data_IF_558910560231
#
_entry.id   IF_558910560231
#
_cell.length_a   1.000
_cell.length_b   1.000
_cell.length_c   1.000
_cell.angle_alpha   90.00
_cell.angle_beta   90.00
_cell.angle_gamma   90.00
#
_symmetry.space_group_name_H-M   'P 1'
#
loop_
_entity.id
_entity.type
_entity.pdbx_description
1 polymer ?
#
# COMPACT_ATOMS: atom_id res chain seq x y z
N UNK A 1 -50.23 39.38 -14.91
CA UNK A 1 -49.49 38.89 -14.68
C UNK A 1 -48.12 39.00 -14.51
N UNK A 2 -47.80 37.86 -13.63
CA UNK A 2 -46.24 37.92 -12.53
C UNK A 2 -45.63 36.68 -12.80
N UNK A 3 -44.14 37.53 -13.26
CA UNK A 3 -43.37 37.15 -13.40
C UNK A 3 -42.83 36.55 -12.29
N UNK A 4 -42.91 35.07 -12.19
CA UNK A 4 -42.48 34.12 -11.59
C UNK A 4 -40.73 33.80 -10.66
N UNK A 5 -39.99 34.56 -10.47
CA UNK A 5 -38.93 34.07 -9.85
C UNK A 5 -38.31 32.93 -9.96
N UNK A 6 -36.91 32.81 -10.91
CA UNK A 6 -36.16 32.10 -11.05
C UNK A 6 -35.03 31.66 -10.25
N UNK A 7 -35.04 32.87 -8.82
CA UNK A 7 -33.59 33.17 -8.12
C UNK A 7 -33.43 32.05 -7.18
N UNK A 8 -34.41 30.96 -6.70
CA UNK A 8 -34.49 29.94 -5.89
C UNK A 8 -33.21 28.67 -6.05
N UNK A 9 -33.29 28.15 -7.14
CA UNK A 9 -32.57 27.06 -7.27
C UNK A 9 -31.17 27.18 -7.37
N UNK A 10 -30.57 28.61 -7.69
CA UNK A 10 -29.27 29.10 -7.78
C UNK A 10 -28.58 29.08 -6.13
N UNK A 11 -29.58 29.09 -5.80
CA UNK A 11 -28.72 29.46 -4.20
C UNK A 11 -28.53 28.14 -3.58
N UNK A 12 -29.78 26.98 -3.64
CA UNK A 12 -29.00 25.97 -3.33
C UNK A 12 -27.73 25.09 -3.85
N UNK A 13 -27.41 25.40 -5.44
CA UNK A 13 -26.78 24.50 -6.18
C UNK A 13 -25.07 24.84 -5.64
N UNK A 14 -24.80 26.89 -5.24
CA UNK A 14 -23.80 26.76 -4.77
C UNK A 14 -23.14 26.20 -3.90
N UNK A 15 -23.10 26.31 -2.84
CA UNK A 15 -22.60 24.99 -1.52
C UNK A 15 -22.79 23.89 -2.23
N UNK A 16 -23.89 23.11 -3.19
CA UNK A 16 -23.16 21.61 -3.40
C UNK A 16 -22.12 21.68 -4.20
N UNK A 17 -21.82 22.60 -5.21
CA UNK A 17 -20.76 22.61 -6.18
C UNK A 17 -19.46 23.23 -5.03
N UNK A 18 -19.45 23.84 -4.43
CA UNK A 18 -18.39 24.30 -3.62
C UNK A 18 -18.06 22.89 -2.77
N UNK A 19 -18.98 22.12 -2.10
CA UNK A 19 -18.61 20.88 -2.12
C UNK A 19 -17.89 20.00 -2.19
N UNK A 20 -18.87 19.70 -3.81
CA UNK A 20 -17.95 18.87 -5.02
C UNK A 20 -16.39 19.20 -5.23
N UNK A 21 -16.31 20.85 -5.25
CA UNK A 21 -15.18 20.92 -5.75
C UNK A 21 -13.87 20.87 -4.42
N UNK A 22 -14.44 21.30 -3.35
CA UNK A 22 -13.52 20.75 -2.34
C UNK A 22 -13.17 19.34 -1.94
N UNK A 23 -13.57 18.33 -2.44
CA UNK A 23 -13.94 17.05 -2.39
C UNK A 23 -13.00 16.50 -3.70
N UNK A 24 -13.27 16.93 -4.71
CA UNK A 24 -12.70 16.78 -5.99
C UNK A 24 -10.73 17.24 -5.59
N UNK A 25 -10.79 18.34 -4.87
CA UNK A 25 -9.96 19.11 -4.78
C UNK A 25 -8.56 18.16 -3.82
N UNK A 26 -9.26 17.69 -2.78
CA UNK A 26 -9.18 16.29 -2.15
C UNK A 26 -7.99 15.44 -2.15
N UNK A 27 -9.04 14.69 -3.35
CA UNK A 27 -8.81 13.34 -3.61
C UNK A 27 -7.48 13.58 -4.88
N UNK A 28 -7.63 14.86 -5.46
CA UNK A 28 -6.84 15.42 -6.90
C UNK A 28 -5.29 15.33 -6.18
N UNK A 29 -5.37 16.10 -4.68
CA UNK A 29 -4.20 16.54 -3.85
C UNK A 29 -3.61 15.34 -3.48
N UNK A 30 -4.47 14.07 -3.28
CA UNK A 30 -3.89 12.36 -2.55
C UNK A 30 -3.43 11.88 -3.93
N UNK A 31 -4.26 11.97 -4.77
CA UNK A 31 -3.24 11.71 -6.02
C UNK A 31 -2.14 12.32 -6.38
N UNK A 32 -2.17 13.21 -6.32
CA UNK A 32 -0.64 14.08 -6.56
C UNK A 32 0.31 13.83 -5.81
N UNK A 33 0.21 13.94 -4.66
CA UNK A 33 1.54 13.55 -3.62
C UNK A 33 1.47 12.25 -3.82
N UNK A 34 0.39 11.21 -4.27
CA UNK A 34 0.95 9.79 -4.29
C UNK A 34 1.72 9.88 -5.99
N UNK A 35 1.62 10.90 -6.94
CA UNK A 35 2.34 10.52 -8.01
C UNK A 35 3.52 11.23 -8.08
N UNK A 36 3.65 12.53 -6.60
CA UNK A 36 4.98 12.75 -6.52
C UNK A 36 6.15 11.31 -5.74
N UNK A 37 5.00 11.12 -4.71
CA UNK A 37 5.56 10.08 -4.12
C UNK A 37 6.75 8.77 -5.19
N UNK A 38 5.72 8.13 -6.32
CA UNK A 38 5.98 7.23 -7.33
C UNK A 38 7.64 7.91 -7.79
N UNK A 39 7.09 9.19 -8.30
CA UNK A 39 8.48 9.89 -9.62
C UNK A 39 9.43 9.80 -8.27
N UNK A 40 9.58 10.52 -6.85
CA UNK A 40 10.76 10.43 -5.90
C UNK A 40 11.46 9.00 -5.64
N UNK A 41 10.42 7.90 -5.47
CA UNK A 41 10.79 6.64 -5.04
C UNK A 41 11.12 5.92 -5.89
N UNK A 42 10.77 6.42 -7.35
CA UNK A 42 11.69 5.66 -8.59
C UNK A 42 12.87 6.08 -9.20
N UNK A 43 13.47 7.82 -8.33
CA UNK A 43 14.56 8.25 -8.77
C UNK A 43 15.19 7.83 -7.42
N UNK A 44 15.22 7.72 -6.33
CA UNK A 44 15.55 6.97 -5.16
C UNK A 44 16.47 5.70 -5.40
N UNK A 45 15.69 4.73 -5.67
CA UNK A 45 15.90 4.06 -6.67
C UNK A 45 16.79 3.30 -7.64
N UNK A 46 16.76 4.04 -8.40
CA UNK A 46 18.18 3.98 -9.53
C UNK A 46 19.14 3.68 -8.79
N UNK A 47 19.74 2.71 -9.70
CA UNK A 47 21.66 2.40 -9.01
C UNK A 47 21.49 1.39 -7.93
N UNK A 48 19.94 0.95 -6.82
CA UNK A 48 20.28 0.38 -5.63
C UNK A 48 19.86 -0.80 -6.28
N UNK A 49 20.53 -1.71 -6.83
CA UNK A 49 20.59 -3.10 -6.89
C UNK A 49 20.85 -3.94 -6.17
N UNK A 50 20.49 -3.90 -4.90
CA UNK A 50 20.57 -4.60 -3.31
C UNK A 50 19.79 -5.62 -3.36
N UNK A 51 20.35 -6.80 -3.05
CA UNK A 51 19.47 -8.22 -2.96
C UNK A 51 18.35 -8.25 -1.62
N UNK A 52 17.62 -8.95 -1.85
CA UNK A 52 16.62 -9.21 -0.50
C UNK A 52 17.22 -8.87 0.79
N UNK A 53 16.90 -7.76 1.68
CA UNK A 53 16.91 -7.89 3.17
C UNK A 53 18.80 -7.08 3.23
N UNK A 54 19.55 -6.82 2.05
CA UNK A 54 20.72 -6.54 2.15
C UNK A 54 20.41 -4.55 2.22
N UNK A 55 21.40 -4.20 3.28
CA UNK A 55 21.06 -2.49 3.22
C UNK A 55 20.17 -1.40 3.30
N UNK A 56 19.34 -2.14 4.59
CA UNK A 56 18.14 -1.51 5.13
C UNK A 56 18.72 -0.09 5.62
N UNK A 57 19.86 0.30 5.53
CA UNK A 57 20.31 1.95 6.09
C UNK A 57 20.17 2.17 7.38
N UNK A 58 19.72 3.01 8.12
CA UNK A 58 19.53 3.79 9.13
C UNK A 58 17.94 3.47 9.13
N UNK A 59 17.46 3.14 10.39
CA UNK A 59 15.57 3.20 10.40
C UNK A 59 14.88 4.78 10.04
N UNK A 60 15.64 5.61 10.04
CA UNK A 60 15.09 6.87 10.25
C UNK A 60 15.06 7.03 8.68
N UNK A 61 15.98 6.56 7.99
CA UNK A 61 15.84 6.52 6.08
C UNK A 61 15.23 5.60 5.79
N UNK A 62 14.98 4.09 6.32
CA UNK A 62 13.85 3.31 5.98
C UNK A 62 12.57 3.27 6.10
N UNK A 63 12.20 4.20 7.32
CA UNK A 63 11.07 4.85 7.73
C UNK A 63 10.53 5.92 6.48
N UNK A 64 11.38 6.48 6.70
CA UNK A 64 10.94 7.58 5.50
C UNK A 64 10.56 7.18 3.92
N UNK A 65 11.67 6.19 3.40
CA UNK A 65 11.14 5.55 2.32
C UNK A 65 10.06 4.86 2.14
N UNK A 66 9.72 4.13 3.08
CA UNK A 66 8.51 3.37 3.63
C UNK A 66 7.33 3.93 3.75
N UNK A 67 7.42 5.06 4.28
CA UNK A 67 6.29 5.74 4.54
C UNK A 67 5.54 6.77 3.31
N UNK A 68 6.55 7.02 2.49
CA UNK A 68 6.59 7.53 1.57
C UNK A 68 6.12 6.47 0.32
N UNK A 69 6.65 5.67 0.03
CA UNK A 69 6.12 4.56 -0.61
C UNK A 69 4.98 3.94 -0.25
N UNK A 70 4.55 3.82 0.91
CA UNK A 70 3.12 3.08 1.30
C UNK A 70 1.80 4.36 1.01
N UNK A 71 2.44 5.34 1.18
CA UNK A 71 1.62 6.92 0.67
C UNK A 71 1.16 6.77 -0.88
N UNK A 72 2.28 6.34 -2.19
CA UNK A 72 2.07 6.85 -3.23
C UNK A 72 1.19 5.43 -3.52
N UNK A 73 1.37 4.38 -2.88
CA UNK A 73 0.35 3.00 -3.56
C UNK A 73 -0.60 3.22 -2.55
N UNK A 74 -1.03 3.48 -1.79
CA UNK A 74 -1.99 3.36 -1.02
C UNK A 74 -2.78 4.78 -0.50
N UNK A 75 -2.54 6.12 -0.80
CA UNK A 75 -3.45 7.15 -0.56
C UNK A 75 -4.71 7.13 -1.84
N UNK A 76 -4.09 6.69 -3.27
CA UNK A 76 -5.38 6.47 -4.45
C UNK A 76 -6.36 5.31 -3.72
N UNK A 77 -6.15 4.86 -3.15
CA UNK A 77 -7.14 3.56 -2.29
C UNK A 77 -7.94 4.02 -1.39
N UNK A 78 -7.53 5.06 -0.54
CA UNK A 78 -8.01 5.37 0.88
C UNK A 78 -8.52 6.70 0.40
N UNK A 79 -8.67 7.60 -0.49
CA UNK A 79 -8.95 8.80 -0.85
C UNK A 79 -10.51 8.80 -1.16
N UNK A 80 -11.61 7.75 -1.67
CA UNK A 80 -12.71 7.56 -1.47
C UNK A 80 -13.70 7.52 0.06
N UNK A 81 -12.33 6.86 1.20
CA UNK A 81 -12.90 6.60 2.23
C UNK A 81 -12.80 8.10 3.35
N UNK A 82 -11.43 8.99 2.80
CA UNK A 82 -11.21 10.18 3.15
C UNK A 82 -12.68 11.23 2.61
N UNK A 83 -12.55 11.06 1.24
CA UNK A 83 -13.72 12.15 0.70
C UNK A 83 -15.52 11.58 1.65
N UNK A 84 -15.61 10.44 1.95
CA UNK A 84 -16.51 10.13 2.86
C UNK A 84 -16.88 10.68 4.07
N UNK A 85 -15.75 10.40 4.76
CA UNK A 85 -15.06 11.02 5.86
C UNK A 85 -15.24 12.43 6.08
N UNK A 86 -15.02 13.54 5.44
CA UNK A 86 -15.15 15.03 4.95
C UNK A 86 -16.50 14.91 5.03
N UNK A 87 -17.34 14.26 4.09
CA UNK A 87 -18.80 14.73 4.39
C UNK A 87 -19.47 14.60 5.91
N UNK A 88 -19.37 13.51 6.83
CA UNK A 88 -19.73 12.83 7.77
C UNK A 88 -19.20 14.09 8.73
N UNK A 89 -18.33 14.98 8.47
CA UNK A 89 -17.59 15.95 9.52
C UNK A 89 -17.32 17.27 9.29
N UNK A 90 -19.06 17.61 8.53
CA UNK A 90 -18.70 19.11 7.77
C UNK A 90 -18.85 19.51 9.08
N UNK A 91 -18.71 20.05 10.30
CA UNK A 91 -18.75 21.18 11.16
C UNK A 91 -17.24 20.76 12.03
N UNK A 92 -16.45 19.43 11.57
CA UNK A 92 -15.32 19.10 12.25
C UNK A 92 -14.23 20.39 11.98
N UNK A 93 -13.21 20.54 12.32
CA UNK A 93 -11.88 21.36 11.90
C UNK A 93 -11.95 20.74 10.80
N UNK A 94 -10.93 21.87 9.95
CA UNK A 94 -10.47 21.47 8.35
C UNK A 94 -9.46 20.46 8.39
N UNK A 95 -8.64 20.31 9.63
CA UNK A 95 -7.50 19.37 9.99
C UNK A 95 -7.87 18.25 10.16
N UNK A 96 -9.17 17.33 10.51
CA UNK A 96 -9.89 16.14 10.64
C UNK A 96 -9.60 15.27 9.58
N UNK A 97 -9.41 15.95 8.13
CA UNK A 97 -9.36 14.36 7.15
C UNK A 97 -7.47 14.53 6.85
N UNK A 98 -6.59 15.02 7.38
CA UNK A 98 -5.60 15.62 7.80
C UNK A 98 -5.21 14.21 8.40
N UNK A 99 -5.49 14.50 9.61
CA UNK A 99 -5.64 13.86 11.04
C UNK A 99 -6.23 12.29 10.59
N UNK A 100 -6.77 11.74 9.74
CA UNK A 100 -7.22 10.98 9.54
C UNK A 100 -6.62 9.96 8.67
N UNK A 101 -5.71 11.10 7.40
CA UNK A 101 -4.76 10.16 6.83
C UNK A 101 -3.28 10.02 7.54
N UNK A 102 -3.14 11.05 8.29
CA UNK A 102 -1.79 10.46 9.30
C UNK A 102 -1.59 9.49 10.03
N UNK A 103 -3.22 8.75 10.79
CA UNK A 103 -3.66 7.95 11.25
C UNK A 103 -3.57 6.65 10.57
N UNK A 104 -4.03 6.81 9.44
CA UNK A 104 -3.91 5.68 8.27
C UNK A 104 -1.91 5.71 8.23
N UNK A 105 -1.70 6.70 7.87
CA UNK A 105 -0.10 6.21 7.77
C UNK A 105 0.91 6.08 8.45
N UNK A 106 0.17 6.43 10.10
CA UNK A 106 0.96 5.81 11.46
C UNK A 106 1.03 4.43 11.38
N UNK A 107 -0.29 3.97 11.35
CA UNK A 107 0.09 2.50 10.91
C UNK A 107 0.65 1.53 10.01
N UNK A 108 0.95 2.36 8.82
CA UNK A 108 2.00 2.12 8.08
C UNK A 108 3.37 1.91 8.49
N UNK A 109 3.49 2.97 9.10
CA UNK A 109 4.85 3.30 9.76
C UNK A 109 4.61 2.58 10.36
N UNK A 110 3.92 2.31 11.89
CA UNK A 110 4.46 0.85 12.52
C UNK A 110 4.28 -0.48 11.63
N UNK A 111 3.99 -1.20 10.58
CA UNK A 111 4.12 -1.91 10.26
C UNK A 111 5.24 -1.99 9.56
N UNK A 112 5.99 -0.51 9.24
CA UNK A 112 7.10 -0.59 8.56
C UNK A 112 8.72 -0.65 9.69
N UNK A 113 8.60 -0.19 10.66
CA UNK A 113 9.42 -0.54 11.65
C UNK A 113 9.08 -2.19 12.51
N UNK A 114 8.32 -2.86 12.17
CA UNK A 114 8.00 -4.35 12.23
C UNK A 114 8.97 -5.23 11.41
N UNK A 115 8.84 -4.20 10.48
CA UNK A 115 9.41 -5.13 8.87
C UNK A 115 10.78 -4.84 9.01
N UNK A 116 11.35 -4.03 9.49
CA UNK A 116 12.37 -2.92 9.49
C UNK A 116 13.06 -4.28 10.64
N UNK A 117 12.67 -4.19 12.39
CA UNK A 117 13.31 -4.89 13.25
C UNK A 117 13.42 -6.52 12.49
N UNK A 118 12.41 -7.21 12.03
CA UNK A 118 12.48 -8.03 11.53
C UNK A 118 13.32 -8.55 10.56
N UNK A 119 13.70 -7.78 9.78
CA UNK A 119 15.06 -7.61 8.55
C UNK A 119 15.74 -7.76 9.53
N UNK A 120 16.64 -7.06 10.27
CA UNK A 120 17.77 -7.09 11.30
C UNK A 120 17.64 -8.22 12.08
N UNK A 121 16.60 -8.81 12.65
CA UNK A 121 16.78 -9.92 13.22
C UNK A 121 17.30 -10.65 12.20
N UNK A 122 16.51 -10.87 10.94
CA UNK A 122 16.54 -12.28 10.06
C UNK A 122 18.27 -12.20 10.05
N UNK A 123 18.77 -10.56 9.77
CA UNK A 123 20.05 -10.61 8.76
C UNK A 123 21.63 -10.90 10.02
N UNK A 124 20.98 -10.77 11.22
CA UNK A 124 22.03 -10.63 12.36
C UNK A 124 21.97 -12.27 13.13
N UNK A 125 20.37 -12.82 12.49
CA UNK A 125 20.53 -14.75 12.71
C UNK A 125 21.03 -15.14 11.68
N UNK A 126 20.74 -15.22 10.61
CA UNK A 126 20.68 -16.37 9.80
C UNK A 126 22.37 -15.21 8.64
N UNK A 127 22.49 -14.26 9.24
CA UNK A 127 23.87 -14.14 8.04
C UNK A 127 23.95 -14.05 6.67
N UNK A 128 24.80 -14.78 6.25
CA UNK A 128 25.36 -14.79 5.01
C UNK A 128 24.45 -15.90 4.05
N UNK A 129 23.68 -16.64 5.19
CA UNK A 129 22.69 -17.76 4.44
C UNK A 129 21.15 -16.70 4.02
N UNK A 130 21.30 -15.47 4.25
CA UNK A 130 20.21 -14.86 3.09
C UNK A 130 20.59 -14.39 2.06
N UNK A 131 21.99 -14.54 1.58
CA UNK A 131 22.96 -14.34 0.56
C UNK A 131 21.67 -15.04 -0.56
N UNK A 132 21.56 -14.24 -2.01
CA UNK A 132 20.54 -14.96 -3.54
C UNK A 132 21.30 -16.16 -3.29
N UNK A 133 22.31 -16.40 -3.89
CA UNK A 133 23.05 -17.56 -3.89
C UNK A 133 22.68 -18.51 -3.12
N UNK A 134 22.75 -18.72 -1.66
CA UNK A 134 22.68 -19.94 -1.08
C UNK A 134 21.38 -19.93 -0.72
N UNK A 135 20.83 -19.64 0.10
CA UNK A 135 19.13 -19.69 0.52
C UNK A 135 17.98 -18.32 0.44
N UNK A 136 18.60 -17.21 -0.30
CA UNK A 136 18.09 -16.11 -0.21
C UNK A 136 16.57 -16.55 -1.37
N UNK A 137 16.78 -17.08 -2.44
CA UNK A 137 15.81 -17.48 -3.62
C UNK A 137 14.60 -18.66 -2.80
N UNK A 138 15.26 -19.18 -1.90
CA UNK A 138 14.68 -20.15 -1.00
C UNK A 138 13.59 -19.32 -0.19
N UNK A 139 13.94 -18.68 0.69
CA UNK A 139 13.14 -18.02 1.26
C UNK A 139 12.21 -16.99 0.12
N UNK A 140 12.87 -16.31 -0.50
CA UNK A 140 12.06 -15.95 -1.58
C UNK A 140 10.83 -16.64 -1.63
N UNK A 141 11.10 -17.37 -2.54
CA UNK A 141 9.74 -18.20 -3.30
C UNK A 141 9.35 -18.87 -1.81
N UNK A 142 9.59 -19.54 -0.26
CA UNK A 142 8.89 -19.64 0.21
C UNK A 142 7.83 -18.34 0.87
N UNK A 143 8.30 -17.27 0.77
CA UNK A 143 7.45 -16.08 1.37
C UNK A 143 6.42 -15.92 0.30
N UNK A 144 6.73 -16.00 -1.45
CA UNK A 144 5.43 -16.02 -1.71
C UNK A 144 4.73 -16.87 -2.02
N UNK A 145 4.91 -18.18 -1.41
CA UNK A 145 3.86 -19.20 -0.94
C UNK A 145 3.16 -18.89 0.01
N UNK A 146 3.61 -18.23 0.77
CA UNK A 146 3.21 -18.22 2.03
C UNK A 146 2.37 -16.82 1.60
N UNK A 147 2.68 -15.99 0.96
CA UNK A 147 1.57 -14.69 0.35
C UNK A 147 0.69 -15.53 -0.69
N UNK A 148 0.63 -16.30 -1.16
CA UNK A 148 -0.27 -17.20 -2.18
C UNK A 148 -1.65 -18.25 -1.14
N UNK A 149 -0.87 -18.57 0.02
CA UNK A 149 -1.40 -19.01 1.00
C UNK A 149 -2.81 -18.59 1.98
N UNK A 150 -1.95 -17.00 2.41
CA UNK A 150 -2.56 -16.06 2.78
C UNK A 150 -3.39 -15.86 2.14
N UNK A 151 -3.88 -14.91 0.60
CA UNK A 151 -4.48 -14.69 -0.54
C UNK A 151 -5.79 -15.59 -0.33
N UNK A 152 -5.83 -16.62 0.36
CA UNK A 152 -6.96 -17.85 0.21
C UNK A 152 -7.69 -17.43 1.54
N UNK A 153 -6.77 -17.04 2.75
CA UNK A 153 -7.83 -17.03 3.85
C UNK A 153 -8.90 -16.33 4.23
N UNK A 154 -9.66 -16.83 5.06
CA UNK A 154 -10.85 -16.05 5.68
C UNK A 154 -10.96 -14.57 6.06
N UNK A 155 -9.35 -14.86 6.48
CA UNK A 155 -8.95 -13.61 7.63
C UNK A 155 -8.47 -12.17 6.62
N UNK A 156 -8.13 -12.49 5.08
CA UNK A 156 -7.83 -11.62 4.15
C UNK A 156 -9.03 -11.09 3.90
N UNK A 157 -9.87 -12.68 3.60
CA UNK A 157 -11.39 -11.55 3.16
C UNK A 157 -11.92 -10.98 3.76
N UNK A 158 -11.70 -10.99 5.05
CA UNK A 158 -12.41 -10.12 6.37
C UNK A 158 -12.20 -8.79 6.15
N UNK A 159 -10.32 -9.09 6.50
CA UNK A 159 -9.99 -7.30 6.36
C UNK A 159 -9.92 -6.77 4.87
N UNK A 160 -10.27 -7.44 3.80
CA UNK A 160 -10.73 -6.89 2.38
C UNK A 160 -12.04 -5.84 2.72
N UNK A 161 -13.09 -6.74 2.95
CA UNK A 161 -14.54 -6.68 2.98
C UNK A 161 -14.53 -5.36 3.75
N UNK A 162 -13.67 -5.00 5.29
CA UNK A 162 -13.73 -3.69 5.59
C UNK A 162 -13.24 -2.63 4.74
N UNK A 163 -11.64 -3.21 4.12
CA UNK A 163 -11.36 -2.19 3.35
C UNK A 163 -12.24 -1.43 2.07
N UNK A 164 -12.67 -2.07 1.47
CA UNK A 164 -13.99 -2.14 0.44
C UNK A 164 -15.30 -1.65 0.72
N UNK A 165 -15.46 -1.11 2.11
CA UNK A 165 -17.10 -0.70 2.47
C UNK A 165 -16.52 0.28 3.83
N UNK A 166 -16.27 1.30 3.14
CA UNK A 166 -15.36 2.85 3.83
C UNK A 166 -16.75 3.30 4.90
N UNK A 167 -17.97 3.24 3.93
CA UNK A 167 -19.21 3.44 4.87
C UNK A 167 -19.41 2.79 6.36
N UNK A 168 -19.24 1.64 6.36
CA UNK A 168 -19.35 0.21 7.59
C UNK A 168 -18.58 0.53 8.27
N UNK A 169 -16.92 0.95 7.63
CA UNK A 169 -16.05 1.42 8.83
C UNK A 169 -16.18 2.30 9.63
N UNK A 170 -16.58 3.63 8.33
CA UNK A 170 -16.36 4.74 9.30
C UNK A 170 -17.63 4.56 10.67
N UNK A 171 -18.91 4.12 10.08
CA UNK A 171 -20.12 3.70 10.95
C UNK A 171 -19.48 3.29 12.14
N UNK A 172 -19.07 1.86 12.15
CA UNK A 172 -18.82 0.91 13.16
C UNK A 172 -17.88 1.39 13.80
N UNK A 173 -17.10 2.46 13.92
CA UNK A 173 -16.10 2.83 14.61
C UNK A 173 -15.64 4.23 14.84
N UNK A 174 -17.19 4.95 14.51
CA UNK A 174 -17.76 6.80 14.63
C UNK A 174 -16.83 7.01 16.29
N UNK A 175 -15.87 8.24 16.51
CA UNK A 175 -15.50 9.12 17.25
C UNK A 175 -15.30 10.09 16.68
N UNK A 176 -15.73 11.14 17.42
CA UNK A 176 -15.49 12.60 17.61
C UNK A 176 -14.46 13.12 17.78
N UNK A 177 -14.12 14.69 17.37
CA UNK A 177 -12.99 14.92 17.55
C UNK A 177 -11.76 14.69 16.91
N UNK A 178 -10.53 15.78 17.27
CA UNK A 178 -9.39 15.59 16.50
C UNK A 178 -8.76 13.69 16.73
N UNK A 179 -8.69 13.54 18.35
CA UNK A 179 -8.21 11.81 18.62
C UNK A 179 -8.81 11.29 18.17
N UNK A 180 -10.27 11.43 17.68
CA UNK A 180 -11.47 10.77 16.88
C UNK A 180 -11.14 10.11 15.72
N UNK A 181 -10.60 11.50 14.77
CA UNK A 181 -9.85 11.52 13.57
C UNK A 181 -8.93 10.35 13.24
N UNK A 182 -7.46 10.55 13.92
CA UNK A 182 -6.44 9.94 13.86
C UNK A 182 -6.32 8.14 14.43
N UNK A 183 -7.25 7.97 15.27
CA UNK A 183 -7.87 6.68 15.60
C UNK A 183 -8.99 6.12 14.75
N UNK A 184 -9.54 6.77 14.00
CA UNK A 184 -10.69 6.02 13.12
C UNK A 184 -9.60 5.79 11.62
N UNK A 185 -8.54 6.83 11.05
CA UNK A 185 -7.98 6.52 10.39
C UNK A 185 -6.74 5.40 10.57
N UNK A 186 -5.97 5.29 11.79
CA UNK A 186 -5.10 4.07 12.15
C UNK A 186 -6.06 2.61 12.48
N UNK A 187 -7.51 2.58 12.47
CA UNK A 187 -8.46 1.70 12.50
C UNK A 187 -7.83 0.97 11.02
N UNK A 188 -8.79 2.31 10.07
CA UNK A 188 -9.01 2.07 8.50
C UNK A 188 -7.09 1.22 7.70
N UNK A 189 -6.08 2.13 8.36
CA UNK A 189 -4.96 1.44 8.17
C UNK A 189 -4.95 -0.01 8.98
N UNK A 190 -4.89 -0.40 10.16
CA UNK A 190 -4.82 -1.68 10.57
C UNK A 190 -5.86 -2.38 9.25
N UNK A 191 -7.21 -2.44 8.85
CA UNK A 191 -7.68 -3.47 8.34
C UNK A 191 -6.69 -3.63 6.51
N UNK A 192 -6.07 -2.13 6.33
CA UNK A 192 -5.57 -1.75 4.98
C UNK A 192 -4.01 -2.83 5.27
N UNK A 193 -3.35 -2.94 6.04
CA UNK A 193 -2.57 -3.60 6.58
C UNK A 193 -2.66 -5.14 6.54
N UNK A 194 -3.88 -5.25 7.17
CA UNK A 194 -4.10 -6.58 7.15
C UNK A 194 -4.76 -7.45 6.11
N UNK A 195 -5.31 -6.59 4.86
CA UNK A 195 -5.57 -7.03 3.68
C UNK A 195 -4.67 -7.52 2.88
N UNK A 196 -2.91 -6.75 2.60
CA UNK A 196 -2.10 -6.43 2.03
C UNK A 196 -0.71 -6.63 2.17
N UNK A 197 -0.70 -6.85 3.64
CA UNK A 197 0.89 -7.38 4.06
C UNK A 197 1.52 -8.40 3.48
N UNK A 198 0.68 -9.43 3.08
CA UNK A 198 1.31 -10.28 2.57
C UNK A 198 1.78 -10.16 1.12
N UNK A 199 1.44 -9.38 0.75
CA UNK A 199 1.84 -8.47 -1.11
C UNK A 199 2.75 -7.92 -0.87
N UNK A 200 2.81 -7.21 0.09
CA UNK A 200 3.94 -5.73 1.04
C UNK A 200 5.05 -6.84 1.02
N UNK A 201 5.06 -8.26 1.80
CA UNK A 201 6.15 -8.82 1.98
C UNK A 201 6.83 -9.22 0.76
N UNK A 202 6.40 -9.88 0.04
CA UNK A 202 6.19 -10.67 -1.34
C UNK A 202 7.43 -9.44 -1.92
N UNK A 203 6.98 -8.26 -1.91
CA UNK A 203 8.04 -6.92 -2.60
C UNK A 203 9.54 -7.45 -1.73
N UNK A 204 9.42 -7.28 -0.78
CA UNK A 204 10.93 -7.79 -0.07
C UNK A 204 11.31 -8.57 -0.52
N UNK A 205 10.65 -9.94 -0.98
CA UNK A 205 11.16 -10.80 -1.34
C UNK A 205 11.94 -11.03 -2.71
N UNK A 206 10.96 -10.18 -3.40
CA UNK A 206 11.12 -10.08 -4.76
C UNK A 206 12.07 -9.41 -5.63
N UNK A 207 13.05 -7.83 -4.24
CA UNK A 207 13.67 -7.36 -4.22
C UNK A 207 12.55 -6.03 -3.89
N UNK A 208 12.41 -5.12 -3.01
CA UNK A 208 12.10 -3.91 -2.73
C UNK A 208 12.24 -3.12 -3.92
N UNK A 209 13.61 -2.65 -4.27
CA UNK A 209 13.86 -2.21 -4.95
C UNK A 209 13.54 -1.84 -6.62
N UNK A 210 12.76 -2.78 -6.94
CA UNK A 210 11.92 -2.64 -8.48
C UNK A 210 11.09 -1.97 -8.33
N UNK A 211 10.89 -0.37 -9.05
CA UNK A 211 9.43 -0.08 -9.14
C UNK A 211 8.47 -0.52 -9.96
N UNK A 212 9.05 -1.55 -11.00
CA UNK A 212 8.14 -2.44 -11.73
C UNK A 212 7.54 -3.31 -10.86
N UNK A 213 7.90 -4.14 -10.22
CA UNK A 213 7.37 -4.98 -9.09
C UNK A 213 6.14 -3.99 -8.23
N UNK A 214 6.86 -3.27 -7.54
CA UNK A 214 5.80 -2.12 -6.90
C UNK A 214 4.51 -2.05 -7.51
N UNK A 215 4.90 -1.76 -8.67
CA UNK A 215 3.85 -1.00 -9.48
C UNK A 215 2.73 -2.12 -9.98
N UNK A 216 3.00 -3.26 -9.84
CA UNK A 216 2.68 -4.58 -10.22
C UNK A 216 2.14 -4.91 -9.02
N UNK A 217 2.06 -5.08 -7.86
CA UNK A 217 1.82 -5.16 -6.63
C UNK A 217 0.24 -3.98 -6.51
N UNK A 218 0.92 -3.03 -6.69
CA UNK A 218 0.15 -1.93 -6.22
C UNK A 218 -1.26 -1.91 -7.55
N UNK A 219 -1.02 -2.43 -8.57
CA UNK A 219 -2.61 -2.75 -9.65
C UNK A 219 -3.22 -3.83 -9.06
N UNK A 220 -2.18 -4.88 -8.66
CA UNK A 220 -3.15 -5.81 -7.91
C UNK A 220 -4.02 -5.51 -6.93
N UNK A 221 -3.68 -4.88 -5.78
CA UNK A 221 -4.17 -4.70 -4.32
C UNK A 221 -5.33 -3.74 -5.48
N UNK A 222 -5.35 -2.75 -6.06
CA UNK A 222 -5.65 -2.12 -6.65
C UNK A 222 -7.13 -2.57 -7.27
N UNK A 223 -6.90 -3.29 -8.01
CA UNK A 223 -7.84 -4.67 -8.85
C UNK A 223 -8.94 -5.20 -7.37
N UNK A 224 -7.97 -6.04 -6.42
CA UNK A 224 -8.67 -6.57 -5.47
C UNK A 224 -9.37 -5.49 -4.86
N UNK A 225 -9.45 -4.60 -4.17
CA UNK A 225 -10.10 -3.42 -3.99
C UNK A 225 -11.26 -2.66 -4.70
N UNK A 226 -11.09 -3.10 -5.78
CA UNK A 226 -12.23 -2.08 -7.05
C UNK A 226 -13.40 -3.48 -7.39
N UNK A 227 -12.96 -4.33 -7.47
CA UNK A 227 -12.90 -4.78 -9.06
C UNK A 227 -14.32 -5.85 -8.09
N UNK A 228 -15.46 -5.92 -8.58
CA UNK A 228 -16.75 -7.18 -7.97
C UNK A 228 -16.75 -8.74 -7.79
N UNK A 229 -15.13 -8.89 -8.20
CA UNK A 229 -15.15 -10.68 -8.42
C UNK A 229 -13.97 -10.67 -7.76
N UNK A 230 -13.99 -10.25 -6.30
CA UNK A 230 -13.35 -10.81 -5.39
C UNK A 230 -12.37 -12.30 -5.40
N UNK A 231 -13.33 -13.05 -5.45
CA UNK A 231 -12.99 -14.48 -5.08
C UNK A 231 -11.81 -14.69 -7.00
N UNK A 232 -12.53 -14.30 -7.71
CA UNK A 232 -11.36 -14.45 -9.13
C UNK A 232 -10.43 -13.75 -9.02
N UNK A 233 -10.40 -12.54 -8.25
CA UNK A 233 -8.94 -11.83 -8.07
C UNK A 233 -8.05 -12.09 -7.40
N UNK A 234 -8.34 -12.40 -6.14
CA UNK A 234 -7.66 -13.50 -5.14
C UNK A 234 -7.00 -14.64 -5.32
N UNK A 235 -8.02 -15.41 -6.56
CA UNK A 235 -7.77 -16.33 -6.11
C UNK A 235 -6.51 -16.54 -7.53
N UNK A 236 -6.84 -15.73 -8.64
CA UNK A 236 -5.83 -15.29 -9.76
C UNK A 236 -4.03 -15.18 -9.27
N UNK A 237 -4.55 -13.71 -8.15
CA UNK A 237 -3.02 -13.51 -7.43
C UNK A 237 -2.09 -14.75 -6.56
N UNK A 238 -3.25 -15.65 -5.79
CA UNK A 238 -2.46 -16.74 -5.38
C UNK A 238 -2.16 -17.63 -6.26
N UNK A 239 -2.77 -17.74 -7.65
CA UNK A 239 -1.86 -18.70 -8.43
C UNK A 239 -0.42 -18.17 -9.34
N UNK A 240 -0.44 -16.83 -9.35
CA UNK A 240 0.72 -16.20 -9.68
C UNK A 240 1.37 -15.87 -9.01
N UNK A 241 1.17 -15.99 -7.52
CA UNK A 241 2.10 -16.21 -6.48
C UNK A 241 2.79 -16.95 -6.16
N UNK A 242 2.27 -18.07 -6.18
CA UNK A 242 2.19 -19.74 -6.18
C UNK A 242 3.17 -20.15 -7.08
N UNK A 243 3.01 -19.72 -8.47
CA UNK A 243 3.81 -20.26 -9.68
C UNK A 243 5.35 -20.01 -9.47
N UNK A 244 5.40 -18.31 -9.26
CA UNK A 244 6.45 -17.77 -9.12
C UNK A 244 7.30 -17.99 -8.07
N UNK A 245 6.76 -18.37 -6.68
CA UNK A 245 7.17 -18.98 -5.92
C UNK A 245 7.70 -20.25 -6.30
N UNK A 246 7.09 -21.11 -6.75
CA UNK A 246 7.51 -22.34 -6.88
C UNK A 246 8.98 -22.25 -8.10
N UNK A 247 8.79 -21.79 -8.43
CA UNK A 247 9.50 -21.31 -10.00
C UNK A 247 10.78 -21.09 -9.38
N UNK A 248 11.06 -20.00 -8.68
CA UNK A 248 12.55 -19.50 -7.40
C UNK A 248 13.06 -20.52 -6.32
N UNK A 249 11.98 -21.91 -6.53
CA UNK A 249 12.60 -22.75 -5.88
C UNK A 249 13.18 -23.72 -6.46
N UNK A 250 12.43 -24.06 -7.38
CA UNK A 250 12.96 -25.53 -8.11
C UNK A 250 13.53 -25.27 -9.70
N UNK A 251 13.13 -23.65 -9.73
CA UNK A 251 13.91 -23.27 -11.15
C UNK A 251 14.01 -22.07 -11.32
N UNK A 252 14.87 -21.51 -10.76
CA UNK A 252 15.51 -19.93 -10.59
C UNK A 252 16.15 -19.36 -11.82
N UNK A 253 16.50 -20.33 -12.70
CA UNK A 253 17.10 -20.13 -14.29
C UNK A 253 15.74 -19.43 -15.21
N UNK A 254 14.39 -20.29 -14.52
CA UNK A 254 13.29 -19.93 -15.77
C UNK A 254 13.08 -17.99 -15.43
N UNK A 255 13.38 -17.52 -14.70
CA UNK A 255 13.21 -16.48 -14.19
C UNK A 255 14.15 -14.90 -14.63
N UNK A 256 14.74 -14.75 -15.75
CA UNK A 256 15.90 -14.18 -16.22
C UNK A 256 15.58 -12.40 -15.58
N UNK A 257 14.13 -12.37 -15.14
CA UNK A 257 14.32 -11.08 -15.20
C UNK A 257 14.05 -10.71 -13.85
N UNK A 258 13.97 -11.67 -13.00
CA UNK A 258 13.64 -11.83 -10.90
C UNK A 258 14.87 -12.34 -10.51
N UNK A 259 16.04 -12.70 -11.51
CA UNK A 259 17.52 -12.97 -10.59
C UNK A 259 17.90 -11.75 -10.68
N UNK A 260 18.56 -10.93 -9.89
CA UNK A 260 19.90 -10.21 -9.88
C UNK A 260 20.62 -10.37 -10.98
N UNK A 261 20.91 -9.73 -11.80
CA UNK A 261 21.84 -9.96 -12.61
C UNK A 261 22.93 -10.43 -11.93
N UNK A 262 23.76 -11.42 -11.78
CA UNK A 262 25.03 -11.64 -11.48
C UNK A 262 25.56 -11.12 -12.11
N UNK A 263 26.33 -10.50 -11.17
CA UNK A 263 27.47 -9.06 -11.41
C UNK A 263 27.80 -9.50 -12.57
N UNK A 264 28.42 -9.25 -13.95
CA UNK A 264 29.11 -8.65 -14.59
C UNK A 264 30.46 -9.09 -14.30
N UNK A 265 31.19 -10.13 -14.18
CA UNK A 265 32.70 -9.91 -13.75
C UNK A 265 33.38 -8.64 -14.35
N UNK A 266 33.48 -7.63 -13.77
CA UNK A 266 34.31 -6.58 -14.39
C UNK A 266 35.74 -7.40 -15.26
N UNK A 267 35.78 -7.00 -16.13
CA UNK A 267 36.98 -7.77 -16.82
C UNK A 267 38.36 -7.15 -16.24
N UNK A 268 38.85 -7.45 -15.24
CA UNK A 268 39.75 -6.97 -14.59
C UNK A 268 41.39 -6.89 -16.18
N UNK A 269 41.13 -5.43 -16.05
CA UNK A 269 42.51 -5.10 -17.01
C UNK A 269 43.18 -4.35 -16.57
#
# INVERSE_FOLDING_TARGET
MRSATSSGTDAGLRPAYAAARARLGLVALLVALASVGWVWTAHEMQGMDAGPWTGLGSLFWFLGIWVVMMAAMMLPSVAPTVALYTRMTKESSPLSPWLFTGGYLLTWAGAGLAAYLIGVAATSLLGGALAWDRAGQAIAGATLLVAAAYELTPLKNICLAKCRSPLGSLLGSWRDGLPGAVRMGARNGAWCVGCCWALMASLFALGVMSVSWMAFVAVIIAMEKTLPWRRGVTGATAAILAVIGLLLIFAPDALPGLTIPSGEAMPMG
#
